data_IF_622059053990
#
_entry.id   IF_622059053990
#
_cell.length_a   1.000
_cell.length_b   1.000
_cell.length_c   1.000
_cell.angle_alpha   90.00
_cell.angle_beta   90.00
_cell.angle_gamma   90.00
#
_symmetry.space_group_name_H-M   'P 1'
#
loop_
_entity.id
_entity.type
_entity.pdbx_description
1 polymer ?
#
# COMPACT_ATOMS: atom_id res chain seq x y z
N UNK A 1 4.27 0.38 -23.70
CA UNK A 1 3.55 1.59 -22.82
C UNK A 1 5.06 1.78 -21.47
N UNK A 2 5.32 2.87 -21.53
CA UNK A 2 6.44 3.29 -20.36
C UNK A 2 5.58 2.37 -19.13
N UNK A 3 6.27 1.73 -18.17
CA UNK A 3 5.59 1.39 -17.09
C UNK A 3 5.82 2.41 -16.18
N UNK A 4 4.35 2.59 -15.75
CA UNK A 4 3.77 3.77 -15.24
C UNK A 4 3.79 2.82 -13.58
N UNK A 5 5.37 3.69 -13.01
CA UNK A 5 5.55 2.92 -11.91
C UNK A 5 4.91 4.26 -10.39
N UNK A 6 4.48 3.46 -9.71
CA UNK A 6 3.90 4.14 -8.59
C UNK A 6 4.48 3.31 -7.08
N UNK A 7 4.75 4.50 -6.22
CA UNK A 7 5.39 4.44 -4.66
C UNK A 7 4.25 4.72 -3.95
N UNK A 8 3.95 3.44 -2.64
CA UNK A 8 3.24 3.67 -1.75
C UNK A 8 3.87 3.38 -0.79
N UNK A 9 3.60 4.41 0.07
CA UNK A 9 4.46 4.08 1.50
C UNK A 9 3.46 4.31 2.79
N UNK A 10 3.98 3.04 3.76
CA UNK A 10 3.13 2.90 4.68
C UNK A 10 3.24 3.62 6.62
N UNK A 11 3.13 3.80 7.32
CA UNK A 11 4.02 3.98 8.32
C UNK A 11 3.24 3.20 9.35
N UNK A 12 3.98 3.11 10.19
CA UNK A 12 3.14 2.03 12.04
C UNK A 12 4.33 2.10 12.92
N UNK A 13 3.34 2.66 13.90
CA UNK A 13 3.78 2.80 15.28
C UNK A 13 2.97 2.01 16.58
N UNK A 14 3.79 1.49 17.51
CA UNK A 14 3.22 1.00 18.86
C UNK A 14 2.31 1.94 19.22
N UNK A 15 1.70 1.45 20.51
CA UNK A 15 0.01 2.08 21.23
C UNK A 15 1.10 3.64 21.75
N UNK A 16 2.49 3.58 22.14
CA UNK A 16 3.26 4.55 22.32
C UNK A 16 3.56 5.51 21.70
N UNK A 17 3.48 5.33 20.35
CA UNK A 17 3.69 6.35 19.57
C UNK A 17 5.50 6.00 18.93
N UNK A 18 6.11 5.17 19.17
CA UNK A 18 7.18 4.36 18.62
C UNK A 18 7.16 3.55 17.42
N UNK A 19 8.03 3.76 16.15
CA UNK A 19 7.60 3.04 15.02
C UNK A 19 8.00 1.37 15.18
N UNK A 20 7.53 0.86 14.75
CA UNK A 20 7.30 -1.00 14.83
C UNK A 20 8.36 -1.25 13.20
N UNK A 21 9.79 -1.75 14.22
CA UNK A 21 10.62 -2.22 13.11
C UNK A 21 11.29 -2.79 13.09
N UNK A 22 11.67 -4.23 12.29
CA UNK A 22 12.19 -5.51 12.47
C UNK A 22 11.99 -6.02 11.43
N UNK A 23 12.85 -7.17 11.31
CA UNK A 23 12.94 -8.30 9.93
C UNK A 23 11.60 -9.00 10.34
N UNK A 24 11.23 -9.35 11.82
CA UNK A 24 9.98 -10.29 11.97
C UNK A 24 9.19 -9.37 11.49
N UNK A 25 9.15 -8.19 10.97
CA UNK A 25 7.50 -7.78 10.40
C UNK A 25 7.67 -7.85 9.45
N UNK A 26 6.51 -8.26 8.58
CA UNK A 26 6.26 -8.39 7.17
C UNK A 26 4.68 -7.52 7.12
N UNK A 27 4.84 -6.70 6.23
CA UNK A 27 3.75 -5.98 5.85
C UNK A 27 3.01 -6.25 4.15
N UNK A 28 1.94 -6.51 4.15
CA UNK A 28 1.53 -6.72 2.87
C UNK A 28 0.60 -5.92 2.30
N UNK A 29 0.60 -5.35 1.28
CA UNK A 29 -0.47 -4.20 0.51
C UNK A 29 -1.01 -5.16 0.01
N UNK A 30 -2.78 -5.43 -0.32
CA UNK A 30 -3.25 -5.59 -0.77
C UNK A 30 -4.83 -4.71 -1.56
N UNK A 31 -5.30 -5.36 -2.46
CA UNK A 31 -6.94 -4.65 -3.30
C UNK A 31 -7.28 -5.44 -2.50
N UNK A 32 -8.60 -4.74 -1.98
CA UNK A 32 -10.20 -5.96 -2.08
C UNK A 32 -10.91 -5.85 -3.11
N UNK A 33 -10.95 -6.99 -3.29
CA UNK A 33 -12.01 -7.50 -4.86
C UNK A 33 -13.08 -7.95 -3.89
N UNK A 34 -14.20 -7.94 -5.24
CA UNK A 34 -15.31 -8.55 -5.03
C UNK A 34 -15.22 -10.51 -4.28
N UNK A 35 -14.52 -10.60 -4.76
CA UNK A 35 -14.10 -12.18 -4.99
C UNK A 35 -13.16 -12.81 -4.42
N UNK A 36 -11.64 -12.20 -4.72
CA UNK A 36 -10.38 -12.51 -4.14
C UNK A 36 -9.74 -11.45 -4.03
N UNK A 37 -8.73 -10.94 -2.97
CA UNK A 37 -8.43 -9.74 -2.28
C UNK A 37 -6.82 -10.59 -3.22
N UNK A 38 -6.38 -9.02 -4.02
CA UNK A 38 -5.26 -9.23 -5.00
C UNK A 38 -3.66 -8.63 -3.93
N UNK A 39 -2.87 -9.44 -3.97
CA UNK A 39 -1.70 -9.39 -3.48
C UNK A 39 -0.82 -8.38 -4.32
N UNK A 40 -0.59 -7.03 -4.32
CA UNK A 40 -0.16 -6.50 -4.97
C UNK A 40 1.63 -6.07 -4.46
N UNK A 41 1.49 -6.71 -3.15
CA UNK A 41 3.03 -6.52 -2.61
C UNK A 41 3.67 -6.72 -1.00
N UNK A 42 4.34 -7.33 -0.89
CA UNK A 42 4.95 -7.83 0.63
C UNK A 42 6.56 -6.83 0.52
N UNK A 43 6.52 -6.29 1.77
CA UNK A 43 7.77 -5.74 2.37
C UNK A 43 8.00 -5.91 3.74
N UNK A 44 9.22 -5.43 4.13
CA UNK A 44 9.69 -5.54 5.46
C UNK A 44 9.44 -4.22 6.03
N UNK A 45 9.06 -4.33 7.86
CA UNK A 45 9.45 -2.36 7.89
C UNK A 45 10.63 -2.38 8.25
N UNK A 46 11.37 -1.35 7.95
CA UNK A 46 12.36 -0.38 8.10
C UNK A 46 12.24 0.01 9.98
N UNK A 47 13.81 0.57 10.08
CA UNK A 47 14.09 1.38 12.05
C UNK A 47 12.88 2.44 11.88
N UNK A 48 12.35 3.30 11.13
CA UNK A 48 11.29 3.96 11.22
C UNK A 48 10.41 3.72 11.30
N UNK A 49 9.99 2.46 11.04
CA UNK A 49 8.86 1.46 10.64
C UNK A 49 7.64 2.05 9.63
N UNK A 50 8.59 2.52 8.67
CA UNK A 50 7.76 2.53 7.20
C UNK A 50 8.16 1.68 6.15
N UNK A 51 7.19 1.43 5.07
CA UNK A 51 7.31 0.24 4.46
C UNK A 51 7.57 0.91 3.03
N UNK A 52 7.87 0.44 2.00
CA UNK A 52 7.51 1.23 0.44
C UNK A 52 7.32 -0.06 -0.56
N UNK A 53 6.26 0.09 -1.18
CA UNK A 53 5.77 -0.54 -2.71
C UNK A 53 6.06 0.31 -3.60
N UNK A 54 6.61 -0.03 -4.78
CA UNK A 54 6.24 -0.06 -5.78
C UNK A 54 5.55 -0.61 -7.03
N UNK A 55 4.57 -0.28 -7.15
CA UNK A 55 3.42 -1.16 -8.03
C UNK A 55 3.45 -0.31 -9.29
N UNK A 56 3.11 -1.35 -10.29
CA UNK A 56 3.02 -0.61 -11.79
C UNK A 56 1.27 -0.18 -12.11
N UNK A 57 0.66 0.38 -12.78
CA UNK A 57 -0.02 0.03 -13.60
C UNK A 57 -0.61 -0.81 -13.85
N UNK A 58 -0.29 -1.84 -14.37
CA UNK A 58 -0.22 -2.99 -14.92
C UNK A 58 -0.60 -3.64 -13.46
N UNK A 59 0.20 -3.89 -12.21
CA UNK A 59 -0.29 -4.25 -11.31
C UNK A 59 -1.64 -4.20 -10.26
N UNK A 60 -2.45 -2.53 -10.31
CA UNK A 60 -3.68 -2.79 -10.08
C UNK A 60 -4.60 -3.04 -10.86
N UNK A 61 -4.66 -3.15 -12.59
CA UNK A 61 -5.56 -3.82 -13.16
C UNK A 61 -5.89 -5.50 -13.15
N UNK A 62 -6.54 -5.54 -12.61
CA UNK A 62 -6.71 -6.72 -12.48
C UNK A 62 -7.12 -7.82 -13.63
N UNK A 63 -7.01 -8.99 -13.80
CA UNK A 63 -7.81 -9.74 -14.88
C UNK A 63 -9.11 -9.73 -14.31
N UNK A 64 -9.83 -9.05 -13.60
CA UNK A 64 -11.47 -9.70 -13.07
C UNK A 64 -12.23 -8.05 -13.19
N UNK A 65 -11.34 -6.73 -13.29
CA UNK A 65 -11.97 -5.69 -13.71
C UNK A 65 -10.97 -4.84 -14.25
N UNK A 66 -11.28 -5.37 -16.09
CA UNK A 66 -10.41 -4.40 -16.59
C UNK A 66 -11.23 -2.82 -16.86
N UNK A 67 -12.01 -2.91 -16.31
CA UNK A 67 -13.06 -1.28 -16.23
C UNK A 67 -12.08 -0.76 -14.73
N UNK A 68 -11.35 -1.40 -14.08
CA UNK A 68 -10.85 -0.56 -12.52
C UNK A 68 -9.84 0.02 -13.01
N UNK A 69 -10.12 1.38 -12.57
CA UNK A 69 -8.77 2.26 -12.39
C UNK A 69 -8.71 2.42 -11.31
N UNK A 70 -9.04 2.01 -10.49
CA UNK A 70 -8.89 2.81 -8.58
C UNK A 70 -8.94 1.87 -7.76
N UNK A 71 -7.88 0.98 -7.08
CA UNK A 71 -8.20 -0.04 -6.38
C UNK A 71 -7.69 0.64 -4.74
N UNK A 72 -9.15 -0.65 -4.60
CA UNK A 72 -9.35 -0.55 -2.83
C UNK A 72 -8.50 -1.23 -1.94
N UNK A 73 -7.27 0.12 -1.76
CA UNK A 73 -6.03 -0.66 -1.22
C UNK A 73 -6.25 -0.79 0.92
N UNK A 74 -5.86 -1.67 1.03
CA UNK A 74 -5.46 -1.92 2.94
C UNK A 74 -4.14 -2.47 3.00
N UNK A 75 -3.41 -2.95 4.11
CA UNK A 75 -2.72 -3.13 4.57
C UNK A 75 -2.73 -4.23 5.92
N UNK A 76 -2.16 -5.29 5.75
CA UNK A 76 -1.76 -6.20 6.35
C UNK A 76 -0.49 -6.48 7.11
N UNK A 77 -0.31 -6.16 8.60
CA UNK A 77 1.03 -6.45 8.96
C UNK A 77 0.88 -7.79 10.06
N UNK A 78 2.08 -8.27 9.84
CA UNK A 78 2.35 -9.81 10.49
C UNK A 78 3.65 -9.40 10.64
N UNK A 79 3.65 -10.56 12.21
CA UNK A 79 5.38 -10.46 13.24
C UNK A 79 4.91 -11.99 13.16
N UNK A 80 6.29 -12.36 12.88
CA UNK A 80 6.60 -13.84 12.94
C UNK A 80 5.80 -14.88 12.28
N UNK A 81 4.83 -14.34 11.13
CA UNK A 81 3.99 -15.27 10.73
C UNK A 81 2.29 -14.86 11.18
N UNK A 82 1.97 -14.55 12.26
CA UNK A 82 0.86 -14.09 12.83
C UNK A 82 -0.13 -12.68 12.42
N UNK A 83 -0.63 -12.76 12.05
CA UNK A 83 -1.48 -11.17 11.66
C UNK A 83 -1.63 -10.22 12.71
N UNK A 84 -1.45 -9.14 12.75
CA UNK A 84 -1.40 -8.56 14.44
C UNK A 84 -1.76 -7.13 14.16
N UNK A 85 -2.16 -6.93 12.92
CA UNK A 85 -2.86 -5.75 12.32
C UNK A 85 -3.65 -5.27 11.12
N UNK A 86 -4.75 -5.45 10.86
CA UNK A 86 -5.39 -4.89 9.19
C UNK A 86 -5.69 -3.81 9.70
N UNK A 87 -5.39 -2.44 8.28
CA UNK A 87 -5.47 -1.43 8.35
C UNK A 87 -7.29 -1.39 7.87
N UNK A 88 -7.60 -0.54 7.98
CA UNK A 88 -9.67 -0.03 6.99
C UNK A 88 -8.90 -0.22 5.46
N UNK A 89 -9.78 -0.13 4.81
CA UNK A 89 -9.71 -0.20 3.68
C UNK A 89 -9.90 1.06 2.97
N UNK A 90 -8.87 1.59 2.08
CA UNK A 90 -9.04 3.00 1.46
C UNK A 90 -9.63 2.96 0.06
N UNK A 91 -10.75 3.53 0.15
CA UNK A 91 -11.67 3.02 -1.46
C UNK A 91 -11.29 3.84 -2.56
N UNK A 92 -10.87 3.40 -4.17
CA UNK A 92 -10.65 3.82 -4.96
C UNK A 92 -9.38 4.72 -4.84
N UNK A 93 -8.37 4.75 -4.65
CA UNK A 93 -7.40 5.21 -4.55
C UNK A 93 -6.59 5.70 -6.31
N UNK A 94 -7.09 6.33 -6.40
CA UNK A 94 -6.78 7.70 -7.64
C UNK A 94 -5.01 7.51 -7.82
N UNK A 95 -3.82 7.02 -8.73
CA UNK A 95 -2.65 7.26 -8.89
C UNK A 95 -2.54 8.31 -10.18
N UNK A 96 -3.62 8.25 -11.06
CA UNK A 96 -3.77 9.34 -12.28
C UNK A 96 -4.06 10.40 -11.80
N UNK A 97 -3.34 11.60 -11.73
CA UNK A 97 -3.46 13.09 -12.16
C UNK A 97 -1.97 13.44 -13.17
N UNK A 98 -2.30 13.32 -14.26
CA UNK A 98 -1.66 14.43 -15.03
C UNK A 98 -2.03 15.81 -14.45
N UNK A 99 -0.86 16.32 -14.16
CA UNK A 99 -0.56 18.31 -13.29
C UNK A 99 -1.36 18.51 -14.92
N UNK A 100 -2.86 19.64 -14.92
CA UNK A 100 -3.19 20.05 -15.70
C UNK A 100 -2.44 21.27 -16.50
N UNK A 101 -1.46 21.47 -15.78
CA UNK A 101 -0.48 23.01 -16.63
C UNK A 101 0.66 22.37 -17.17
N UNK A 102 0.99 21.42 -16.45
CA UNK A 102 2.82 20.73 -17.28
C UNK A 102 2.56 19.62 -18.06
N UNK A 103 1.27 18.61 -17.66
CA UNK A 103 0.93 17.13 -18.32
C UNK A 103 1.77 16.55 -18.36
N UNK A 104 2.77 16.64 -16.61
CA UNK A 104 3.70 15.05 -16.20
C UNK A 104 3.00 14.69 -15.47
N UNK A 105 3.00 13.33 -15.15
CA UNK A 105 2.65 12.86 -14.10
C UNK A 105 2.70 13.10 -12.55
N UNK A 106 1.52 13.70 -11.56
CA UNK A 106 1.92 14.21 -10.17
C UNK A 106 0.75 12.96 -9.56
N UNK A 107 1.27 12.75 -8.26
CA UNK A 107 0.82 11.80 -7.43
C UNK A 107 1.65 10.56 -7.68
N UNK A 108 2.72 10.12 -7.60
CA UNK A 108 3.54 9.23 -8.28
C UNK A 108 3.69 8.59 -6.63
N UNK A 109 3.54 9.14 -5.71
CA UNK A 109 3.82 8.54 -4.59
C UNK A 109 2.46 8.77 -3.48
N UNK A 110 2.32 7.71 -2.52
CA UNK A 110 0.89 7.85 -1.83
C UNK A 110 1.55 7.56 -0.48
N UNK A 111 1.08 8.20 0.51
CA UNK A 111 1.52 7.88 1.99
C UNK A 111 0.31 7.54 2.82
N UNK A 112 0.51 6.13 3.98
CA UNK A 112 -0.49 6.28 4.71
C UNK A 112 0.05 6.28 5.87
N UNK A 113 -1.19 6.50 6.86
CA UNK A 113 -0.66 5.83 8.33
C UNK A 113 0.15 7.33 8.70
N UNK A 114 0.49 7.42 10.11
CA UNK A 114 0.81 6.50 10.95
C UNK A 114 -0.40 5.34 11.46
N UNK A 115 -0.34 4.37 11.32
CA UNK A 115 -0.82 3.52 11.63
C UNK A 115 -0.59 2.92 13.20
N UNK A 116 -2.06 3.40 14.23
CA UNK A 116 -1.02 2.74 15.60
C UNK A 116 -1.37 0.61 15.32
N UNK A 117 -0.60 0.35 15.84
CA UNK A 117 -0.78 -1.21 16.25
C UNK A 117 -0.92 -1.06 17.56
N UNK A 118 -1.64 -2.12 18.01
CA UNK A 118 -2.01 -2.33 19.80
C UNK A 118 -1.20 -4.15 19.67
N UNK A 119 0.41 -3.89 20.39
CA UNK A 119 0.68 -5.04 20.66
C UNK A 119 1.16 -5.24 22.17
#
# INVERSE_FOLDING_TARGET
MPADLFKIIARFEDAGGKPLGGEDYEVRLLDRDHFIDDKLGVSALDSDGKVEFLVSAADIVSIDSPDERAPDLYFSLSKGGDEIFVSEVFPEVTFDTKDPVTGRPKGLTKEFGPFRVDI
#
